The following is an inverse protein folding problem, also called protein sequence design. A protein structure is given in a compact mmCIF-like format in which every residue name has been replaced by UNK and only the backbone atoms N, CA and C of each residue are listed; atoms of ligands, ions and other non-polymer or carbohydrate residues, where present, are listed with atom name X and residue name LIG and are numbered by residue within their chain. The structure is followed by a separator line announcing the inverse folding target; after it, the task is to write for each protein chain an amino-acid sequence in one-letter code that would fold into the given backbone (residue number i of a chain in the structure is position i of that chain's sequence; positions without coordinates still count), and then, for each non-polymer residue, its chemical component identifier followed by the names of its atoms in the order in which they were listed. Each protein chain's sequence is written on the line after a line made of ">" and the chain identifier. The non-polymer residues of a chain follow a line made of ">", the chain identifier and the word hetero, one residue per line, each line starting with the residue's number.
data_IF_289440850259
#
_entry.id   IF_289440850259
#
_cell.length_a   1.000
_cell.length_b   1.000
_cell.length_c   1.000
_cell.angle_alpha   90.00
_cell.angle_beta   90.00
_cell.angle_gamma   90.00
#
_symmetry.space_group_name_H-M   'P 1'
#
loop_
_entity.id
_entity.type
_entity.pdbx_description
1 polymer ?
#
# COMPACT_ATOMS: atom_id res chain seq x y z
N UNK A 1 3.93 7.72 -15.83
CA UNK A 1 4.30 8.27 -14.81
C UNK A 1 3.86 7.59 -13.25
N UNK A 2 2.81 7.48 -13.06
CA UNK A 2 2.53 6.72 -11.63
C UNK A 2 3.03 5.79 -11.47
N UNK A 3 2.96 4.41 -13.13
CA UNK A 3 2.79 2.82 -12.93
C UNK A 3 4.34 3.03 -13.13
N UNK A 4 5.40 4.12 -13.05
CA UNK A 4 6.84 3.58 -13.43
C UNK A 4 7.51 4.23 -11.90
N UNK A 5 6.80 5.17 -11.20
CA UNK A 5 7.12 5.23 -10.09
C UNK A 5 6.82 3.90 -8.42
N UNK A 6 5.64 3.46 -8.92
CA UNK A 6 5.26 2.52 -8.23
C UNK A 6 6.31 1.87 -7.93
N UNK A 7 7.12 1.02 -9.20
CA UNK A 7 8.31 0.10 -9.18
C UNK A 7 9.40 0.83 -8.94
N UNK A 8 9.64 1.36 -8.98
CA UNK A 8 10.88 2.24 -8.63
C UNK A 8 11.51 2.68 -6.84
N UNK A 9 10.40 2.86 -6.10
CA UNK A 9 10.31 3.14 -4.81
C UNK A 9 8.61 1.99 -4.48
N UNK A 10 9.56 0.89 -4.13
CA UNK A 10 8.61 0.04 -3.10
C UNK A 10 8.23 0.65 -2.07
N UNK A 11 6.62 0.00 -2.13
CA UNK A 11 6.26 -0.32 -0.72
C UNK A 11 6.68 -0.50 0.63
N UNK A 12 7.18 0.56 1.96
CA UNK A 12 7.70 0.05 3.15
C UNK A 12 6.45 -0.46 4.06
N UNK A 13 7.05 -0.88 5.34
CA UNK A 13 6.50 -1.09 6.07
C UNK A 13 5.52 0.11 6.41
N UNK A 14 5.48 0.85 6.88
CA UNK A 14 5.02 1.92 7.07
C UNK A 14 3.32 2.06 6.28
N UNK A 15 4.02 1.95 5.37
CA UNK A 15 2.88 2.37 4.06
C UNK A 15 1.50 1.23 4.25
N UNK A 16 1.80 0.00 4.39
CA UNK A 16 1.54 -1.09 4.61
C UNK A 16 0.58 -0.97 6.20
N UNK A 17 1.37 -0.51 7.29
CA UNK A 17 0.72 -0.43 8.48
C UNK A 17 -0.47 0.69 8.47
N UNK A 18 -0.51 2.27 7.70
CA UNK A 18 -0.86 3.14 7.66
C UNK A 18 -2.12 2.60 6.26
N UNK A 19 -2.42 1.88 5.40
CA UNK A 19 -3.66 1.31 4.76
C UNK A 19 -4.00 0.67 5.65
N UNK A 20 -3.61 -0.46 6.34
CA UNK A 20 -4.05 -1.06 6.99
C UNK A 20 -5.26 -0.18 8.02
N UNK A 21 -5.02 0.25 8.76
CA UNK A 21 -5.11 1.70 9.68
C UNK A 21 -6.57 2.29 9.02
N UNK A 22 -6.08 3.08 7.48
CA UNK A 22 -7.65 3.64 6.51
C UNK A 22 -8.31 2.21 6.81
N UNK A 23 -7.87 1.12 6.51
CA UNK A 23 -9.22 -0.14 5.79
C UNK A 23 -9.95 -0.35 7.14
N UNK A 24 -9.56 -0.25 8.55
CA UNK A 24 -9.96 -0.45 9.77
C UNK A 24 -11.03 0.73 9.77
N UNK A 25 -11.14 1.67 9.58
CA UNK A 25 -11.66 3.21 9.94
C UNK A 25 -12.34 3.75 8.89
N UNK A 26 -12.48 3.31 7.53
CA UNK A 26 -13.07 3.83 6.57
C UNK A 26 -13.88 2.58 5.35
N UNK A 27 -13.60 1.36 6.45
CA UNK A 27 -13.90 -0.38 5.42
C UNK A 27 -13.11 -0.61 4.08
N UNK A 28 -12.41 0.07 3.67
CA UNK A 28 -11.43 0.50 2.55
C UNK A 28 -10.55 0.54 2.42
N UNK A 29 -9.33 -0.24 1.82
CA UNK A 29 -7.38 0.37 1.72
C UNK A 29 -7.71 0.55 0.54
N UNK A 30 -6.48 0.67 -0.05
CA UNK A 30 -5.53 0.75 -0.96
C UNK A 30 -4.79 -0.22 -1.84
N UNK A 31 -5.55 -0.86 -3.00
CA UNK A 31 -5.46 -2.02 -3.74
C UNK A 31 -3.90 -2.18 -4.13
N UNK A 32 -3.36 -1.22 -4.21
CA UNK A 32 -1.64 -1.31 -5.00
C UNK A 32 -0.87 -1.63 -3.71
N UNK A 33 -1.28 -0.69 -2.35
CA UNK A 33 -0.60 -1.03 -1.39
C UNK A 33 -0.89 -2.28 -0.42
N UNK A 34 -2.11 -2.50 -0.72
CA UNK A 34 -2.76 -4.40 -0.47
C UNK A 34 -1.53 -5.17 -0.62
N UNK A 35 -1.46 -5.04 -2.67
CA UNK A 35 -0.68 -5.94 -3.35
C UNK A 35 0.76 -6.23 -3.01
N UNK A 36 1.35 -5.16 -2.73
CA UNK A 36 2.92 -4.65 -2.65
C UNK A 36 3.03 -5.39 -1.06
N UNK A 37 1.61 -5.11 -0.04
CA UNK A 37 2.73 -5.81 1.31
C UNK A 37 2.28 -7.33 1.52
N UNK A 38 1.52 -8.25 0.04
CA UNK A 38 1.56 -9.45 0.31
C UNK A 38 3.02 -10.31 0.18
N UNK A 39 3.92 -9.02 -0.34
CA UNK A 39 5.57 -9.51 -0.83
C UNK A 39 6.96 -8.92 0.00
N UNK A 40 5.69 -8.54 1.25
CA UNK A 40 6.69 -8.31 2.25
C UNK A 40 6.79 -9.25 3.20
#
# INVERSE_FOLDING_TARGET
>A
MMLYWDKLDPVDEWECKRNARIKDVQGLGNSFVTEACKAL
#
